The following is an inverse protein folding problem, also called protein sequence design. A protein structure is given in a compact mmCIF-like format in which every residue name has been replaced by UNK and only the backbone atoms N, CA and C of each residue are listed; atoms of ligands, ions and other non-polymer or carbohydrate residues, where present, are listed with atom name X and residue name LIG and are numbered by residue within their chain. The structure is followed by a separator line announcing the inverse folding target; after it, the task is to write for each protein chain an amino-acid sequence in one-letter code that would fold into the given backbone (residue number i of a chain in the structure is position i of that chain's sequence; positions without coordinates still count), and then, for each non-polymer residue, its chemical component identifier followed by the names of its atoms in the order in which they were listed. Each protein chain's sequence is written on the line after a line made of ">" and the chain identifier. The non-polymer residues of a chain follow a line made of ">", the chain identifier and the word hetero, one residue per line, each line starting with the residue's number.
data_IF_604056530818
#
_entry.id   IF_604056530818
#
_cell.length_a   1.000
_cell.length_b   1.000
_cell.length_c   1.000
_cell.angle_alpha   90.00
_cell.angle_beta   90.00
_cell.angle_gamma   90.00
#
_symmetry.space_group_name_H-M   'P 1'
#
loop_
_entity.id
_entity.type
_entity.pdbx_description
1 polymer ?
#
# COMPACT_ATOMS: atom_id res chain seq x y z
N UNK A 1 -9.37 10.77 -8.88
CA UNK A 1 -8.52 10.85 -9.51
C UNK A 1 -7.44 10.61 -8.27
N UNK A 2 -6.14 9.92 -9.10
CA UNK A 2 -5.19 9.04 -8.19
C UNK A 2 -4.12 10.73 -8.28
N UNK A 3 -3.56 11.60 -7.36
CA UNK A 3 -1.92 12.08 -7.24
C UNK A 3 -1.32 11.91 -5.90
N UNK A 4 -0.36 12.55 -6.26
CA UNK A 4 0.86 12.73 -5.43
C UNK A 4 0.20 13.30 -3.73
N UNK A 5 0.71 12.47 -2.85
CA UNK A 5 0.26 12.99 -0.95
C UNK A 5 0.66 14.00 -1.39
N UNK A 6 -0.04 15.47 -0.77
CA UNK A 6 0.35 16.65 -0.14
C UNK A 6 0.04 16.34 1.40
N UNK A 7 1.24 17.26 1.90
CA UNK A 7 0.70 17.36 3.85
C UNK A 7 0.05 17.57 4.44
N UNK A 8 -1.02 18.38 3.37
CA UNK A 8 -2.39 18.81 3.12
C UNK A 8 -3.29 17.85 3.97
N UNK A 9 -2.93 16.73 2.70
CA UNK A 9 -3.99 15.32 3.02
C UNK A 9 -4.00 14.43 4.20
N UNK A 10 -2.73 14.86 4.92
CA UNK A 10 -2.65 14.16 6.22
C UNK A 10 -3.72 13.89 7.38
N UNK A 11 -4.43 14.97 7.58
CA UNK A 11 -5.43 15.59 8.82
C UNK A 11 -6.42 14.14 8.30
N UNK A 12 -7.02 14.24 6.83
CA UNK A 12 -7.96 13.36 6.37
C UNK A 12 -7.90 11.96 6.32
N UNK A 13 -6.16 11.92 5.82
CA UNK A 13 -6.04 10.21 5.89
C UNK A 13 -5.77 9.72 7.29
N UNK A 14 -5.24 10.57 8.49
CA UNK A 14 -5.63 10.17 9.68
C UNK A 14 -7.33 9.90 10.10
N UNK A 15 -7.82 10.96 9.72
CA UNK A 15 -9.76 10.69 9.67
C UNK A 15 -9.92 9.05 9.11
N UNK A 16 -9.72 9.01 7.79
CA UNK A 16 -9.76 7.81 6.95
C UNK A 16 -9.36 6.97 7.70
N UNK A 17 -8.17 6.86 8.37
CA UNK A 17 -7.62 5.53 8.99
C UNK A 17 -8.30 5.25 10.54
N UNK A 18 -8.82 6.05 11.30
CA UNK A 18 -9.64 6.25 12.03
C UNK A 18 -11.32 5.79 11.63
N UNK A 19 -11.74 5.72 10.73
CA UNK A 19 -12.99 4.90 9.84
C UNK A 19 -12.75 3.52 9.91
N UNK A 20 -11.56 2.97 9.40
CA UNK A 20 -11.42 1.55 9.30
C UNK A 20 -11.52 0.54 10.62
N UNK A 21 -12.40 -0.41 10.32
CA UNK A 21 -12.34 -1.36 11.28
C UNK A 21 -11.72 -2.15 12.13
N UNK A 22 -10.30 -2.30 11.23
CA UNK A 22 -9.01 -2.91 11.64
C UNK A 22 -8.04 -1.81 12.03
N UNK A 23 -7.92 -0.45 12.18
CA UNK A 23 -7.33 0.21 12.26
C UNK A 23 -6.38 0.16 13.39
N UNK A 24 -6.64 -0.57 14.53
CA UNK A 24 -6.13 -1.03 15.65
C UNK A 24 -4.79 -1.80 14.83
N UNK A 25 -4.99 -2.81 14.45
CA UNK A 25 -4.33 -4.04 13.79
C UNK A 25 -3.36 -3.54 12.81
N UNK A 26 -3.46 -2.63 11.77
CA UNK A 26 -2.60 -1.95 11.05
C UNK A 26 -2.17 -1.10 11.61
N UNK A 27 -2.36 -0.18 12.38
CA UNK A 27 -1.17 1.03 13.32
C UNK A 27 -0.65 -0.11 14.34
N UNK A 28 -0.50 -1.17 14.57
CA UNK A 28 0.15 -1.39 15.38
C UNK A 28 0.41 -0.80 16.64
N UNK A 29 -0.38 -0.22 17.50
CA UNK A 29 -0.21 1.26 18.57
C UNK A 29 -0.03 2.27 18.03
N UNK A 30 0.43 2.45 16.68
CA UNK A 30 1.23 4.08 16.42
C UNK A 30 0.20 5.26 16.65
N UNK A 31 0.59 5.82 16.13
CA UNK A 31 -0.06 7.07 15.76
C UNK A 31 -0.32 7.29 14.39
N UNK A 32 -1.46 7.61 13.80
CA UNK A 32 -1.79 7.00 12.37
C UNK A 32 -1.18 7.98 11.36
N UNK A 33 -0.63 9.49 12.18
CA UNK A 33 0.13 9.99 11.38
C UNK A 33 1.95 10.04 12.14
N UNK A 34 2.29 9.24 12.59
CA UNK A 34 3.58 8.76 12.57
C UNK A 34 3.94 7.63 11.46
N UNK A 35 2.94 6.81 11.79
CA UNK A 35 2.48 5.72 11.02
C UNK A 35 2.43 6.48 9.33
N UNK A 36 1.78 7.45 9.25
CA UNK A 36 1.88 7.88 7.44
C UNK A 36 3.47 8.44 6.69
N UNK A 37 4.05 8.48 7.81
CA UNK A 37 5.21 9.17 7.41
C UNK A 37 6.71 8.67 7.77
N UNK A 38 6.65 7.92 8.93
CA UNK A 38 7.60 6.84 9.38
C UNK A 38 8.58 6.11 8.23
N UNK A 39 8.02 5.56 7.26
CA UNK A 39 8.67 5.19 5.40
C UNK A 39 9.02 6.29 4.98
N UNK A 40 10.17 6.56 4.88
CA UNK A 40 11.11 7.19 3.18
C UNK A 40 10.54 6.52 2.32
N UNK A 41 9.33 7.10 1.78
CA UNK A 41 8.57 6.66 0.64
C UNK A 41 9.10 7.40 -0.67
N UNK A 42 9.30 6.02 -1.68
CA UNK A 42 9.54 6.61 -3.41
C UNK A 42 8.43 7.51 -3.57
N UNK A 43 7.38 6.99 -3.73
CA UNK A 43 5.95 7.98 -3.54
C UNK A 43 4.89 7.26 -2.57
N UNK A 44 4.45 8.02 -2.32
CA UNK A 44 2.83 8.08 -1.94
C UNK A 44 1.65 8.98 -2.88
N UNK A 45 0.79 8.08 -2.91
CA UNK A 45 0.03 8.83 -3.84
C UNK A 45 -1.81 8.64 -2.52
N UNK A 46 -2.63 9.31 -3.03
CA UNK A 46 -3.73 9.48 -2.73
C UNK A 46 -5.30 9.55 -3.72
N UNK A 47 -6.01 9.23 -3.41
CA UNK A 47 -7.37 8.90 -4.27
C UNK A 47 -7.99 9.93 -3.84
N UNK A 48 -8.41 10.95 -4.78
CA UNK A 48 -8.88 12.48 -4.28
C UNK A 48 -10.64 12.23 -5.33
N UNK A 49 -11.71 12.28 -4.69
CA UNK A 49 -12.76 11.96 -4.46
C UNK A 49 -13.65 13.80 -5.34
N UNK A 50 -12.57 14.57 -5.07
CA UNK A 50 -12.97 15.94 -5.64
C UNK A 50 -14.18 15.41 -7.57
N UNK A 51 -14.95 16.43 -7.58
CA UNK A 51 -15.40 17.08 -8.75
C UNK A 51 -13.86 17.83 -9.36
N UNK A 52 -13.67 17.65 -10.87
CA UNK A 52 -12.23 18.53 -11.55
C UNK A 52 -12.28 20.01 -11.83
N UNK A 53 -13.76 20.36 -11.28
CA UNK A 53 -13.89 21.84 -11.17
C UNK A 53 -13.39 22.98 -9.97
N UNK A 54 -12.95 22.11 -8.84
CA UNK A 54 -12.21 22.98 -7.65
C UNK A 54 -11.35 21.90 -7.18
N UNK A 55 -10.47 22.93 -7.25
CA UNK A 55 -8.75 22.62 -6.61
C UNK A 55 -8.20 23.06 -5.40
N UNK A 56 -8.18 22.44 -4.56
CA UNK A 56 -7.86 21.05 -3.73
C UNK A 56 -9.21 20.97 -2.89
N UNK A 57 -10.24 20.01 -3.02
CA UNK A 57 -10.90 19.60 -2.14
C UNK A 57 -10.32 18.29 -0.86
N UNK A 58 -10.67 18.64 0.09
CA UNK A 58 -9.93 17.71 1.13
C UNK A 58 -11.14 16.54 1.31
N UNK A 59 -10.92 15.94 0.22
CA UNK A 59 -12.16 14.37 -0.09
C UNK A 59 -11.09 13.05 -0.69
N UNK A 60 -9.96 13.43 0.34
CA UNK A 60 -9.22 11.92 -0.19
C UNK A 60 -9.85 11.12 0.70
N UNK A 61 -9.70 9.62 -0.03
CA UNK A 61 -10.50 8.61 0.38
C UNK A 61 -9.73 7.20 0.42
N UNK A 62 -8.71 7.24 -0.31
CA UNK A 62 -7.14 6.61 -0.65
C UNK A 62 -6.24 7.14 -0.53
N UNK A 63 -5.36 5.90 -0.06
CA UNK A 63 -3.51 5.88 0.08
C UNK A 63 -3.39 4.95 -0.21
N UNK A 64 -1.56 5.00 -0.91
CA UNK A 64 -0.86 3.96 -1.05
C UNK A 64 0.52 4.68 -0.97
N UNK A 65 1.60 3.96 -0.70
CA UNK A 65 2.74 4.22 -0.32
C UNK A 65 3.80 3.20 -1.22
N UNK A 66 4.73 3.44 -1.89
CA UNK A 66 6.05 2.80 -3.05
C UNK A 66 7.22 3.26 -1.97
N UNK A 67 7.70 2.35 -0.82
CA UNK A 67 9.28 2.69 -0.47
C UNK A 67 10.28 0.98 -0.38
N UNK A 68 11.11 1.52 -0.17
CA UNK A 68 12.54 0.44 -0.43
C UNK A 68 12.10 -0.79 1.15
N UNK A 69 12.32 -1.40 0.50
CA UNK A 69 11.87 -3.27 1.27
C UNK A 69 12.87 -2.54 3.12
N UNK A 70 12.39 -3.12 3.58
CA UNK A 70 12.96 -3.08 5.06
C UNK A 70 13.35 -4.07 5.23
N UNK A 71 14.43 -3.53 6.18
CA UNK A 71 15.17 -4.90 6.97
C UNK A 71 14.57 -5.49 7.73
N UNK A 72 13.60 -6.43 6.85
CA UNK A 72 12.73 -7.37 7.61
C UNK A 72 13.08 -9.13 7.33
N UNK A 73 12.93 -9.46 8.04
CA UNK A 73 13.29 -11.43 7.42
C UNK A 73 12.36 -11.75 6.41
N UNK A 74 11.24 -10.85 6.33
CA UNK A 74 10.08 -11.52 5.02
C UNK A 74 10.25 -10.79 3.91
N UNK A 75 11.29 -10.54 4.08
CA UNK A 75 12.20 -9.39 2.50
C UNK A 75 13.06 -10.47 2.68
N UNK A 76 13.95 -11.12 3.57
CA UNK A 76 15.10 -12.03 2.98
C UNK A 76 14.67 -13.37 2.46
N UNK A 77 13.13 -13.67 3.14
CA UNK A 77 12.56 -14.98 2.43
C UNK A 77 11.89 -14.91 0.91
N UNK A 78 11.35 -13.20 0.64
CA UNK A 78 11.50 -13.16 -0.59
C UNK A 78 12.17 -13.31 -1.64
N UNK A 79 13.49 -12.52 -1.17
CA UNK A 79 14.87 -11.92 -2.12
C UNK A 79 15.35 -13.46 -2.08
N UNK A 80 15.50 -14.35 -1.28
CA UNK A 80 16.02 -15.88 -1.47
C UNK A 80 15.30 -16.97 -2.51
N UNK A 81 13.97 -16.73 -2.50
CA UNK A 81 12.53 -16.92 -3.07
C UNK A 81 12.75 -16.95 -4.46
N UNK A 82 13.03 -15.47 -4.81
CA UNK A 82 12.94 -14.69 -6.14
C UNK A 82 14.66 -14.81 -6.88
N UNK A 83 15.14 -15.19 -5.97
CA UNK A 83 16.62 -14.90 -6.46
C UNK A 83 17.24 -13.75 -6.69
N UNK A 84 16.79 -12.51 -6.30
CA UNK A 84 17.02 -11.04 -6.82
C UNK A 84 17.78 -10.35 -5.76
N UNK A 85 17.96 -9.41 -5.32
CA UNK A 85 18.69 -8.34 -4.46
C UNK A 85 17.85 -7.48 -4.00
N UNK A 86 17.70 -7.35 -2.24
CA UNK A 86 16.09 -6.56 -1.88
C UNK A 86 16.50 -5.12 -3.28
N UNK A 87 17.58 -4.61 -3.41
CA UNK A 87 17.25 -3.19 -4.40
C UNK A 87 16.93 -3.12 -5.67
N UNK A 88 16.14 -4.95 -5.55
CA UNK A 88 15.38 -5.05 -7.12
C UNK A 88 14.20 -4.91 -6.64
N UNK A 89 13.92 -4.53 -5.47
CA UNK A 89 12.51 -4.75 -4.80
C UNK A 89 11.64 -3.73 -4.65
N UNK A 90 10.71 -3.21 -4.81
CA UNK A 90 9.53 -2.48 -4.29
C UNK A 90 8.72 -2.88 -3.31
N UNK A 91 8.38 -2.06 -2.04
CA UNK A 91 7.22 -2.05 -1.59
C UNK A 91 6.17 -1.61 -1.37
N UNK A 92 4.89 -1.97 -2.17
CA UNK A 92 3.21 -1.67 -2.29
C UNK A 92 3.10 -1.59 -0.86
N UNK A 93 2.96 -0.61 0.34
CA UNK A 93 2.42 -0.96 1.46
C UNK A 93 1.63 0.15 1.83
N UNK A 94 1.03 0.62 3.32
CA UNK A 94 0.46 1.51 3.49
C UNK A 94 -1.24 1.81 2.63
N UNK A 95 -1.45 0.90 1.61
CA UNK A 95 -2.81 0.91 1.17
C UNK A 95 -3.95 0.94 1.95
N UNK A 96 -4.93 1.76 2.05
CA UNK A 96 -5.71 1.38 2.45
C UNK A 96 -6.92 2.84 2.28
N UNK A 97 -8.08 2.17 2.03
CA UNK A 97 -9.61 2.67 1.58
C UNK A 97 -10.57 3.03 2.51
N UNK A 98 -11.02 4.51 2.55
CA UNK A 98 -12.23 4.72 3.26
C UNK A 98 -13.60 3.45 2.91
N UNK A 99 -14.06 2.72 3.72
CA UNK A 99 -14.92 2.27 3.43
C UNK A 99 -16.34 2.76 2.78
N UNK A 100 -16.64 2.18 1.92
CA UNK A 100 -17.64 2.54 0.99
C UNK A 100 -18.26 1.46 -0.28
N UNK A 101 -19.54 1.97 -0.96
CA UNK A 101 -20.01 0.99 -1.91
C UNK A 101 -18.74 0.71 -2.85
N UNK A 102 -17.64 1.48 -3.14
CA UNK A 102 -17.00 1.63 -4.14
C UNK A 102 -15.03 2.03 -3.71
N UNK A 103 -14.65 1.00 -2.36
CA UNK A 103 -14.00 0.94 -1.82
C UNK A 103 -12.64 0.11 -3.03
N UNK A 104 -13.54 -1.21 -3.53
CA UNK A 104 -12.93 -2.02 -4.14
C UNK A 104 -12.26 -1.35 -5.27
N UNK A 105 -13.11 -0.44 -5.82
CA UNK A 105 -12.72 -0.13 -7.17
C UNK A 105 -11.57 1.51 -6.83
N UNK A 106 -11.59 1.70 -5.85
CA UNK A 106 -10.37 2.54 -5.83
C UNK A 106 -8.96 1.96 -5.01
N UNK A 107 -9.52 0.99 -4.10
CA UNK A 107 -7.99 -0.09 -3.80
C UNK A 107 -7.19 -0.50 -4.76
N UNK A 108 -8.09 -1.14 -6.49
CA UNK A 108 -7.86 -1.64 -7.56
C UNK A 108 -7.08 -0.41 -8.38
N UNK A 109 -7.76 0.14 -8.24
CA UNK A 109 -7.19 1.91 -8.79
C UNK A 109 -5.77 1.98 -8.72
N UNK A 110 -5.52 2.14 -7.18
CA UNK A 110 -4.34 2.06 -7.09
C UNK A 110 -3.07 1.64 -6.51
N UNK A 111 -3.84 0.04 -6.76
CA UNK A 111 -2.93 -1.11 -6.79
C UNK A 111 -2.59 -0.89 -7.86
N UNK A 112 -3.15 -0.75 -9.11
CA UNK A 112 -2.53 -0.92 -10.40
C UNK A 112 -1.71 -0.47 -10.46
N UNK A 113 -1.59 1.19 -10.27
CA UNK A 113 -0.81 2.52 -10.59
C UNK A 113 0.12 2.09 -9.72
N UNK A 114 -0.04 1.56 -8.99
CA UNK A 114 1.16 1.17 -7.65
C UNK A 114 2.36 0.22 -8.44
N UNK A 115 1.79 -0.83 -9.03
CA UNK A 115 2.34 -1.66 -9.39
C UNK A 115 2.94 -1.26 -10.97
N UNK A 116 2.01 -0.84 -11.52
CA UNK A 116 2.75 0.02 -13.17
C UNK A 116 4.36 0.63 -12.64
N UNK A 117 3.71 1.71 -11.34
CA UNK A 117 4.89 2.20 -11.25
C UNK A 117 6.11 1.39 -10.96
N UNK A 118 5.98 0.63 -10.57
CA UNK A 118 7.10 -0.16 -9.52
C UNK A 118 7.84 -0.83 -11.17
N UNK A 119 7.04 -1.46 -11.95
CA UNK A 119 7.59 -2.00 -13.34
C UNK A 119 8.15 -1.07 -13.78
N UNK A 120 7.89 0.21 -14.29
CA UNK A 120 8.50 0.71 -15.32
C UNK A 120 9.08 1.28 -15.27
N UNK A 121 10.27 0.92 -13.71
CA UNK A 121 11.48 1.40 -12.84
C UNK A 121 12.02 -0.35 -13.38
N UNK A 122 11.70 -1.43 -13.56
CA UNK A 122 12.70 -2.24 -13.74
C UNK A 122 13.06 -3.13 -12.50
N UNK A 123 11.89 -2.93 -11.61
CA UNK A 123 12.15 -3.19 -10.17
C UNK A 123 10.51 -4.34 -9.86
N UNK A 124 10.83 -5.18 -8.77
CA UNK A 124 9.74 -5.88 -8.76
C UNK A 124 8.72 -5.99 -7.45
N UNK A 125 6.96 -5.41 -7.82
CA UNK A 125 6.01 -5.31 -6.81
C UNK A 125 6.55 -6.35 -5.83
N UNK A 126 6.33 -5.84 -4.64
CA UNK A 126 6.10 -6.70 -3.27
C UNK A 126 5.12 -5.80 -2.73
N UNK A 127 4.06 -6.88 -1.45
CA UNK A 127 3.10 -6.53 -0.79
C UNK A 127 3.50 -7.04 0.32
N UNK A 128 3.64 -6.25 1.64
CA UNK A 128 3.15 -6.37 3.46
C UNK A 128 2.21 -6.52 3.72
N UNK A 129 1.38 -7.48 3.78
CA UNK A 129 0.39 -8.11 3.93
C UNK A 129 -0.04 -7.23 5.63
N UNK A 130 0.88 -7.12 6.32
CA UNK A 130 0.63 -6.56 7.82
C UNK A 130 0.03 -5.01 7.29
N UNK A 131 0.81 -4.29 6.27
CA UNK A 131 0.83 -2.62 6.26
C UNK A 131 -0.48 -2.84 4.95
N UNK A 132 -1.30 -3.60 4.55
CA UNK A 132 -2.45 -3.59 3.80
C UNK A 132 -3.52 -3.60 4.63
N UNK A 133 -4.42 -2.59 4.73
CA UNK A 133 -5.53 -2.40 5.05
C UNK A 133 -6.49 -2.59 4.24
N UNK A 134 -7.56 -3.18 3.98
CA UNK A 134 -8.64 -3.20 3.18
C UNK A 134 -8.62 -3.56 1.55
N UNK A 135 -7.23 -4.58 1.80
CA UNK A 135 -7.15 -5.13 0.15
C UNK A 135 -7.13 -6.46 0.40
N UNK A 136 -8.41 -7.06 -0.68
CA UNK A 136 -8.82 -8.35 -0.26
C UNK A 136 -7.92 -9.34 -1.22
N UNK A 137 -7.00 -10.40 -0.62
CA UNK A 137 -6.39 -11.56 -1.51
C UNK A 137 -7.02 -12.17 -2.62
N UNK A 138 -7.76 -11.92 -3.12
CA UNK A 138 -8.17 -12.24 -4.44
C UNK A 138 -7.93 -11.06 -5.71
N UNK A 139 -7.84 -9.50 -4.92
CA UNK A 139 -7.53 -8.57 -5.74
C UNK A 139 -6.30 -8.62 -6.01
N UNK A 140 -5.21 -8.85 -5.17
CA UNK A 140 -3.78 -9.34 -5.25
C UNK A 140 -3.62 -10.53 -6.06
N UNK A 141 -4.61 -11.78 -6.55
CA UNK A 141 -4.25 -12.71 -7.02
C UNK A 141 -4.54 -12.76 -8.32
N UNK A 142 -5.88 -11.27 -8.57
CA UNK A 142 -5.85 -10.88 -9.97
C UNK A 142 -4.86 -9.74 -10.78
N UNK A 143 -4.22 -9.66 -9.86
CA UNK A 143 -2.88 -8.62 -10.38
C UNK A 143 -2.03 -9.64 -10.49
N UNK A 144 -1.87 -10.81 -10.06
CA UNK A 144 -0.60 -11.79 -10.70
C UNK A 144 0.06 -11.81 -8.79
N UNK A 145 0.08 -11.24 -8.35
CA UNK A 145 0.68 -11.60 -6.43
C UNK A 145 0.52 -12.92 -6.28
N UNK A 146 1.47 -13.83 -5.60
CA UNK A 146 0.96 -15.12 -5.44
C UNK A 146 1.43 -15.00 -4.14
N UNK A 147 0.91 -15.28 -2.32
CA UNK A 147 0.88 -15.87 -1.47
C UNK A 147 2.18 -16.65 -1.40
N UNK A 148 2.93 -16.03 -0.40
CA UNK A 148 3.98 -16.39 0.03
C UNK A 148 4.07 -17.03 1.37
N UNK A 149 4.09 -18.05 1.70
CA UNK A 149 4.43 -17.98 2.99
C UNK A 149 5.76 -18.58 3.63
N UNK A 150 5.70 -17.53 4.50
CA UNK A 150 7.17 -17.27 5.43
C UNK A 150 7.13 -18.34 6.26
N UNK A 151 8.31 -19.05 6.49
CA UNK A 151 8.16 -20.21 8.27
C UNK A 151 8.34 -19.60 9.22
N UNK A 152 8.27 -18.56 9.32
CA UNK A 152 8.54 -17.57 10.79
C UNK A 152 7.39 -16.79 11.42
N UNK A 153 6.03 -17.22 11.51
CA UNK A 153 4.91 -16.61 12.01
C UNK A 153 3.71 -16.13 11.08
N UNK A 154 3.51 -16.95 10.87
CA UNK A 154 1.44 -16.22 10.65
C UNK A 154 1.40 -15.39 9.94
N UNK A 155 2.48 -14.82 8.71
CA UNK A 155 2.39 -13.78 7.84
C UNK A 155 2.75 -13.76 6.14
N UNK A 156 1.55 -13.75 5.88
CA UNK A 156 1.47 -14.29 4.31
C UNK A 156 1.66 -13.46 3.29
N UNK A 157 3.14 -13.06 2.93
CA UNK A 157 3.56 -12.14 1.77
C UNK A 157 2.98 -12.05 0.43
N UNK A 158 2.94 -11.10 -0.53
CA UNK A 158 2.39 -11.71 -1.09
C UNK A 158 3.35 -10.89 -2.60
N UNK A 159 3.74 -11.83 -3.99
CA UNK A 159 4.81 -11.22 -4.50
C UNK A 159 4.15 -11.57 -6.06
N UNK A 160 4.44 -10.83 -6.79
CA UNK A 160 3.75 -10.72 -8.42
C UNK A 160 4.40 -12.24 -8.98
N UNK A 161 3.70 -13.45 -9.68
CA UNK A 161 4.19 -14.00 -10.65
C UNK A 161 4.85 -13.40 -11.73
N UNK A 162 5.66 -13.87 -12.28
CA UNK A 162 6.15 -13.90 -14.11
C UNK A 162 5.38 -14.45 -14.62
#
# INVERSE_FOLDING_TARGET
>A
MIRERRNEDLDRLCDVLGELDDHAGVLAGRQPRDWLQEVDAERSWVFDQAPVSVAPTRNVVGHVQIYRPPDARWVLDVVAQIRREADDLLVIGRLFVKPSRHDYGVARYLLRESVEYVETRGRVPVLDPNDLASVPLPLCAKLGFREFRTDACTSSVLIRAE
#
